data_IF_472405525178
#
_entry.id   IF_472405525178
#
_cell.length_a   1.000
_cell.length_b   1.000
_cell.length_c   1.000
_cell.angle_alpha   90.00
_cell.angle_beta   90.00
_cell.angle_gamma   90.00
#
_symmetry.space_group_name_H-M   'P 1'
#
loop_
_entity.id
_entity.type
_entity.pdbx_description
1 polymer ?
#
# COMPACT_ATOMS: atom_id res chain seq x y z
N UNK A 1 65.06 17.10 -37.77
CA UNK A 1 64.24 17.92 -38.94
C UNK A 1 63.98 17.18 -39.97
N UNK A 2 62.90 17.60 -40.66
CA UNK A 2 61.62 18.14 -40.11
C UNK A 2 60.24 17.60 -39.78
N UNK A 3 58.99 17.99 -39.75
CA UNK A 3 57.79 17.85 -39.61
C UNK A 3 57.01 18.08 -40.87
N UNK A 4 55.95 17.76 -41.01
CA UNK A 4 54.65 17.93 -41.29
C UNK A 4 53.54 17.23 -40.41
N UNK A 5 52.61 17.90 -40.02
CA UNK A 5 51.27 17.66 -39.62
C UNK A 5 50.25 17.30 -40.42
N UNK A 6 49.38 16.76 -40.26
CA UNK A 6 47.78 16.77 -40.82
C UNK A 6 46.53 16.18 -40.05
N UNK A 7 45.82 16.55 -38.98
CA UNK A 7 44.14 16.09 -38.55
C UNK A 7 43.47 15.61 -39.03
N UNK A 8 42.57 14.65 -39.47
CA UNK A 8 41.74 14.15 -39.93
C UNK A 8 40.37 14.76 -39.19
N UNK A 9 39.51 15.29 -40.42
CA UNK A 9 38.40 15.34 -40.19
C UNK A 9 36.78 13.98 -39.78
N UNK A 10 35.85 13.98 -38.75
CA UNK A 10 35.12 13.28 -38.84
C UNK A 10 34.20 12.64 -40.04
N UNK A 11 33.57 11.65 -39.44
CA UNK A 11 32.27 11.42 -40.04
C UNK A 11 32.06 9.78 -39.72
N UNK A 12 30.46 10.09 -39.12
CA UNK A 12 29.70 9.35 -38.33
C UNK A 12 29.04 8.15 -39.21
N UNK A 13 29.43 6.61 -38.35
CA UNK A 13 29.36 5.33 -39.03
C UNK A 13 28.28 4.86 -37.89
N UNK A 14 26.93 4.97 -37.97
CA UNK A 14 26.19 3.82 -37.40
C UNK A 14 25.94 2.67 -36.82
N UNK A 15 26.19 2.44 -35.74
CA UNK A 15 26.15 0.54 -35.42
C UNK A 15 24.84 0.57 -34.47
N UNK A 16 24.21 -0.10 -35.80
CA UNK A 16 23.28 -1.80 -35.27
C UNK A 16 22.64 -1.96 -33.62
N UNK A 17 21.49 -2.00 -33.93
CA UNK A 17 20.36 -2.68 -33.14
C UNK A 17 20.95 -3.54 -32.09
N UNK A 18 20.87 -3.46 -30.69
CA UNK A 18 20.42 -4.54 -29.67
C UNK A 18 19.21 -3.78 -28.93
N UNK A 19 18.40 -5.00 -28.97
CA UNK A 19 16.91 -5.11 -28.40
C UNK A 19 17.29 -5.40 -26.66
N UNK A 20 16.37 -4.50 -25.92
CA UNK A 20 16.46 -5.52 -24.28
C UNK A 20 15.35 -6.57 -24.28
N UNK A 21 15.81 -7.17 -23.30
CA UNK A 21 14.92 -8.37 -23.13
C UNK A 21 13.79 -8.34 -22.49
N UNK A 22 13.02 -9.23 -23.13
CA UNK A 22 11.48 -9.14 -22.96
C UNK A 22 11.77 -10.11 -21.15
N UNK A 23 11.47 -9.29 -20.17
CA UNK A 23 11.38 -9.98 -18.42
C UNK A 23 10.94 -9.33 -17.62
N UNK A 24 9.96 -9.37 -17.40
CA UNK A 24 9.27 -9.04 -16.24
C UNK A 24 8.47 -7.92 -16.05
N UNK A 25 7.43 -7.52 -17.21
CA UNK A 25 6.52 -6.37 -17.12
C UNK A 25 5.14 -6.78 -16.71
N UNK A 26 5.02 -7.92 -15.59
CA UNK A 26 3.62 -8.81 -14.82
C UNK A 26 2.94 -7.98 -14.03
N UNK A 27 3.62 -6.97 -13.05
CA UNK A 27 2.82 -6.61 -12.10
C UNK A 27 2.89 -5.13 -11.37
N UNK A 28 3.24 -3.95 -12.25
CA UNK A 28 3.87 -2.45 -12.60
C UNK A 28 2.63 -1.36 -12.71
N UNK A 29 1.27 -2.52 -12.87
CA UNK A 29 0.25 -1.60 -13.38
C UNK A 29 -1.08 -1.71 -12.29
N UNK A 30 -0.70 -2.05 -11.16
CA UNK A 30 -1.66 -1.95 -10.14
C UNK A 30 -1.19 -0.79 -9.07
N UNK A 31 -0.26 -0.05 -9.08
CA UNK A 31 0.40 0.78 -8.23
C UNK A 31 0.86 2.54 -8.76
N UNK A 32 0.56 2.24 -10.32
CA UNK A 32 0.92 3.37 -10.89
C UNK A 32 -0.43 4.40 -11.36
N UNK A 33 -0.88 5.09 -10.31
CA UNK A 33 -2.06 6.30 -10.92
C UNK A 33 -1.11 7.41 -12.19
N UNK A 34 -1.58 7.05 -13.50
CA UNK A 34 -1.34 7.31 -14.40
C UNK A 34 -2.04 8.82 -14.51
N UNK A 35 -0.67 9.52 -14.91
CA UNK A 35 -0.94 11.21 -15.03
C UNK A 35 -0.53 11.76 -16.70
N UNK A 36 -1.27 12.63 -17.17
CA UNK A 36 -0.69 13.75 -18.16
C UNK A 36 -0.46 14.77 -17.08
N UNK A 37 0.33 15.36 -17.61
CA UNK A 37 1.54 16.24 -16.73
C UNK A 37 0.99 17.69 -17.55
N UNK A 38 0.58 18.98 -16.44
CA UNK A 38 1.80 20.29 -16.52
C UNK A 38 1.28 20.85 -15.04
N UNK A 39 1.84 20.92 -14.50
CA UNK A 39 1.89 21.67 -12.92
C UNK A 39 2.75 21.33 -12.22
N UNK A 40 2.65 22.21 -10.93
CA UNK A 40 3.35 22.49 -9.42
C UNK A 40 2.70 21.36 -8.51
N UNK A 41 1.56 20.96 -8.78
CA UNK A 41 0.78 20.58 -7.82
C UNK A 41 0.64 18.79 -8.62
N UNK A 42 1.50 17.66 -7.52
CA UNK A 42 1.12 16.67 -7.93
C UNK A 42 -0.52 16.20 -7.78
N UNK A 43 -0.88 14.96 -8.78
CA UNK A 43 -1.96 14.82 -9.34
C UNK A 43 -3.15 14.70 -7.93
N UNK A 44 -4.23 15.31 -8.38
CA UNK A 44 -5.45 15.25 -7.44
C UNK A 44 -5.77 13.93 -6.91
N UNK A 45 -6.09 13.22 -5.98
CA UNK A 45 -6.62 12.51 -5.25
C UNK A 45 -7.77 11.91 -6.24
N UNK A 46 -7.04 10.25 -6.49
CA UNK A 46 -8.87 9.71 -7.35
C UNK A 46 -9.70 9.96 -7.24
N UNK A 47 -10.60 10.33 -8.13
CA UNK A 47 -12.18 10.47 -7.72
C UNK A 47 -12.33 9.37 -7.24
N UNK A 48 -12.10 8.39 -7.00
CA UNK A 48 -12.95 7.46 -6.64
C UNK A 48 -12.51 7.36 -5.10
N UNK A 49 -11.93 8.13 -4.64
CA UNK A 49 -11.70 8.31 -3.09
C UNK A 49 -13.51 9.53 -2.68
N UNK A 50 -14.07 8.81 -2.17
CA UNK A 50 -15.48 9.78 -1.84
C UNK A 50 -15.60 9.99 -0.28
N UNK A 51 -16.08 11.04 -0.12
CA UNK A 51 -16.89 11.45 1.43
C UNK A 51 -18.04 10.30 1.03
N UNK A 52 -18.25 9.51 1.89
CA UNK A 52 -19.54 8.32 2.70
C UNK A 52 -20.42 9.06 2.57
N UNK A 53 -21.42 9.19 1.78
CA UNK A 53 -23.03 9.63 2.26
C UNK A 53 -23.29 9.09 3.60
N UNK A 54 -23.55 7.79 3.49
CA UNK A 54 -23.93 6.73 4.50
C UNK A 54 -23.10 6.00 5.39
N UNK A 55 -22.75 7.05 6.67
CA UNK A 55 -20.93 6.33 6.38
C UNK A 55 -21.31 5.46 7.91
N UNK A 56 -22.95 4.85 8.02
CA UNK A 56 -23.11 3.39 9.22
C UNK A 56 -23.05 2.11 8.19
N UNK A 57 -23.43 2.78 6.71
CA UNK A 57 -23.59 1.65 5.84
C UNK A 57 -21.58 1.40 5.13
N UNK A 58 -21.10 2.10 4.94
CA UNK A 58 -20.01 1.86 5.10
C UNK A 58 -18.80 1.31 5.64
N UNK A 59 -18.74 2.05 6.49
CA UNK A 59 -17.87 1.13 7.68
C UNK A 59 -18.44 0.35 8.50
N UNK A 60 -18.83 -0.64 7.84
CA UNK A 60 -18.82 -1.82 8.67
C UNK A 60 -18.03 -2.73 8.79
N UNK A 61 -18.13 -3.59 10.11
CA UNK A 61 -16.74 -4.53 10.33
C UNK A 61 -16.57 -5.98 9.19
N UNK A 62 -15.45 -5.67 8.65
CA UNK A 62 -14.60 -6.48 7.51
C UNK A 62 -14.87 -5.38 6.56
N UNK A 63 -15.45 -3.89 6.19
CA UNK A 63 -15.00 -3.40 5.00
C UNK A 63 -13.65 -3.27 4.82
N UNK A 64 -12.76 -3.85 3.55
CA UNK A 64 -11.79 -3.47 3.40
C UNK A 64 -12.15 -2.35 2.07
N UNK A 65 -11.43 -1.15 2.76
CA UNK A 65 -10.85 0.31 1.93
C UNK A 65 -9.65 1.02 1.93
N UNK A 66 -9.67 1.77 1.05
CA UNK A 66 -8.33 2.80 0.89
C UNK A 66 -8.67 4.20 1.42
N UNK A 67 -7.63 4.73 2.03
CA UNK A 67 -7.68 6.07 2.31
C UNK A 67 -6.63 6.94 2.13
N UNK A 68 -6.34 8.21 1.87
CA UNK A 68 -5.36 8.94 2.25
C UNK A 68 -4.89 9.18 3.46
N UNK A 69 -3.30 8.88 3.73
CA UNK A 69 -3.46 9.16 4.71
C UNK A 69 -1.89 9.26 5.51
N UNK A 70 -1.95 10.08 6.10
CA UNK A 70 -0.72 11.55 6.60
C UNK A 70 -0.08 11.35 7.90
N UNK A 71 0.87 11.58 7.73
CA UNK A 71 2.24 10.84 8.78
C UNK A 71 3.24 11.81 9.15
N UNK A 72 3.39 12.39 10.10
CA UNK A 72 4.64 13.17 10.90
C UNK A 72 6.05 12.22 10.38
N UNK A 73 6.40 13.07 9.79
CA UNK A 73 8.18 12.84 10.13
C UNK A 73 8.87 11.73 11.33
N UNK A 74 9.46 10.86 11.48
CA UNK A 74 10.01 10.45 12.84
C UNK A 74 8.63 9.47 13.66
N UNK A 75 7.78 9.68 13.30
CA UNK A 75 6.61 8.42 13.27
C UNK A 75 7.42 7.20 12.38
N UNK A 76 8.20 6.50 12.47
CA UNK A 76 8.32 5.02 11.32
C UNK A 76 6.87 4.38 11.21
N UNK A 77 6.24 5.03 10.57
CA UNK A 77 4.90 4.75 9.81
C UNK A 77 5.16 3.59 8.97
N UNK A 78 3.73 2.71 8.88
CA UNK A 78 4.13 1.62 8.13
C UNK A 78 4.06 2.60 6.32
N UNK A 79 3.42 3.36 6.41
CA UNK A 79 3.37 4.23 4.80
C UNK A 79 5.02 4.38 4.27
N UNK A 80 5.28 5.23 5.28
CA UNK A 80 6.56 5.83 4.79
C UNK A 80 7.62 4.55 4.34
N UNK A 81 7.80 3.39 5.20
CA UNK A 81 8.28 2.51 5.50
C UNK A 81 7.84 1.54 3.73
N UNK A 82 6.95 1.27 3.53
CA UNK A 82 6.49 0.59 2.68
C UNK A 82 6.91 1.29 0.89
N UNK A 83 6.86 2.73 1.04
CA UNK A 83 6.97 3.66 0.00
C UNK A 83 8.39 3.96 -0.33
N UNK A 84 9.50 4.10 1.17
CA UNK A 84 11.16 3.63 1.01
C UNK A 84 11.54 2.76 0.12
N UNK A 85 10.88 1.77 1.00
CA UNK A 85 11.42 -0.11 0.45
C UNK A 85 11.04 -0.29 -0.74
N UNK A 86 10.24 0.01 -1.57
CA UNK A 86 9.79 0.23 -3.08
C UNK A 86 10.87 1.16 -3.97
N UNK A 87 11.83 1.68 -3.06
CA UNK A 87 12.61 1.97 -4.17
C UNK A 87 12.39 3.70 -4.89
N UNK A 88 11.11 3.86 -4.61
CA UNK A 88 10.18 5.34 -4.82
C UNK A 88 11.08 6.41 -4.16
N UNK A 89 11.36 7.64 -4.90
CA UNK A 89 11.81 8.53 -4.75
C UNK A 89 10.70 9.21 -3.50
N UNK A 90 11.30 9.73 -2.40
CA UNK A 90 10.63 10.83 -1.29
C UNK A 90 10.66 12.12 -1.23
N UNK A 91 11.48 12.46 -2.78
CA UNK A 91 11.49 13.82 -3.20
C UNK A 91 10.12 13.98 -3.61
N UNK A 92 9.63 15.36 -3.20
CA UNK A 92 8.28 15.52 -2.97
C UNK A 92 6.68 15.32 -2.73
N UNK A 93 7.10 14.46 -1.82
CA UNK A 93 5.92 13.27 -0.94
C UNK A 93 5.92 14.18 0.69
N UNK A 94 6.98 15.00 0.65
CA UNK A 94 7.58 15.05 2.28
C UNK A 94 6.58 16.62 2.10
N UNK A 95 5.38 17.15 2.74
CA UNK A 95 4.90 18.56 2.68
C UNK A 95 5.93 19.31 4.28
N UNK A 96 5.66 20.01 4.38
CA UNK A 96 6.10 21.12 5.93
C UNK A 96 4.77 21.32 6.11
N UNK A 97 4.15 21.05 7.21
CA UNK A 97 3.30 21.30 7.68
C UNK A 97 3.10 23.15 8.78
N UNK A 98 2.19 23.64 9.24
CA UNK A 98 2.04 24.50 9.43
C UNK A 98 2.99 24.88 11.37
N UNK A 99 3.83 24.04 11.96
CA UNK A 99 4.37 23.77 12.63
C UNK A 99 6.19 23.49 12.25
N UNK A 100 6.40 23.56 10.67
CA UNK A 100 7.64 23.03 10.18
C UNK A 100 7.86 21.65 10.06
N UNK A 101 6.96 20.83 11.16
CA UNK A 101 6.66 19.41 10.93
C UNK A 101 6.97 18.82 9.48
N UNK A 102 7.51 18.16 9.26
CA UNK A 102 7.45 17.54 7.70
C UNK A 102 6.21 16.21 8.04
N UNK A 103 5.37 16.36 6.77
CA UNK A 103 4.32 15.32 6.79
C UNK A 103 4.33 14.71 5.34
N UNK A 104 4.62 13.38 5.59
CA UNK A 104 4.23 12.34 4.50
C UNK A 104 2.89 12.21 4.72
N UNK A 105 2.66 12.09 2.90
CA UNK A 105 1.46 11.56 2.95
C UNK A 105 1.24 10.40 1.70
N UNK A 106 0.28 9.36 2.06
CA UNK A 106 0.15 8.09 0.86
C UNK A 106 -1.21 7.69 1.13
N UNK A 107 -1.45 6.48 0.05
CA UNK A 107 -2.41 5.82 0.23
C UNK A 107 -2.43 4.69 1.26
N UNK A 108 -3.28 4.38 2.13
CA UNK A 108 -2.78 3.27 2.89
C UNK A 108 -4.26 1.87 2.87
N UNK A 109 -4.58 0.95 2.61
CA UNK A 109 -5.44 0.22 2.91
C UNK A 109 -5.95 -0.13 4.54
N UNK A 110 -7.07 -0.73 4.64
CA UNK A 110 -7.54 -0.70 5.82
C UNK A 110 -8.68 -1.77 6.18
N UNK A 111 -8.94 -2.45 7.22
CA UNK A 111 -10.24 -3.07 7.37
C UNK A 111 -10.65 -2.75 8.95
N UNK A 112 -12.01 -2.62 8.68
CA UNK A 112 -13.19 -2.25 9.62
C UNK A 112 -12.60 -3.26 10.55
N UNK A 113 -12.85 -2.87 12.08
CA UNK A 113 -12.78 -3.90 12.87
C UNK A 113 -13.82 -3.78 14.05
N UNK A 114 -14.00 -2.01 14.17
CA UNK A 114 -15.52 -1.98 15.12
C UNK A 114 -15.68 -0.73 14.18
N UNK A 115 -17.52 -0.63 14.22
CA UNK A 115 -17.75 0.39 13.73
C UNK A 115 -18.38 1.46 14.73
N UNK A 116 -18.44 2.63 15.17
CA UNK A 116 -19.11 3.38 15.93
C UNK A 116 -19.53 4.53 15.42
N UNK A 117 -20.17 5.38 15.97
CA UNK A 117 -21.13 6.31 15.65
C UNK A 117 -20.73 7.70 14.47
N UNK A 118 -19.72 8.13 15.16
CA UNK A 118 -18.39 8.93 13.98
C UNK A 118 -17.29 8.71 13.46
N UNK A 119 -16.48 7.73 13.84
CA UNK A 119 -15.48 7.31 13.49
C UNK A 119 -15.41 5.54 13.52
N UNK A 120 -14.48 5.00 13.13
CA UNK A 120 -14.05 3.55 13.35
C UNK A 120 -13.02 3.10 13.52
N UNK A 121 -12.91 1.84 14.29
CA UNK A 121 -11.84 1.31 14.68
C UNK A 121 -11.05 0.41 12.95
N UNK A 122 -9.67 0.44 12.87
CA UNK A 122 -9.46 0.18 11.81
C UNK A 122 -8.21 -0.51 11.10
N UNK A 123 -7.98 -1.80 10.79
CA UNK A 123 -6.70 -2.62 11.05
C UNK A 123 -5.49 -2.39 9.75
N UNK A 124 -4.59 -1.88 9.92
CA UNK A 124 -3.74 -1.22 8.19
C UNK A 124 -3.99 -3.17 7.65
N UNK A 125 -3.38 -2.97 6.25
CA UNK A 125 -3.18 -3.13 5.52
C UNK A 125 -1.43 -3.01 5.05
N UNK A 126 -0.95 -3.85 5.06
CA UNK A 126 0.69 -3.09 4.82
C UNK A 126 1.24 -4.34 3.87
N UNK A 127 2.38 -3.90 2.87
CA UNK A 127 3.35 -4.65 2.39
C UNK A 127 4.44 -4.92 2.88
N UNK A 128 4.78 -3.75 3.72
CA UNK A 128 6.39 -3.80 4.23
C UNK A 128 7.37 -3.26 3.51
N UNK A 129 6.77 -3.00 2.37
CA UNK A 129 7.80 -2.74 1.13
C UNK A 129 7.87 -4.19 -0.05
N UNK A 130 6.99 -4.47 -0.05
CA UNK A 130 6.84 -6.26 -0.84
C UNK A 130 7.58 -7.17 -0.12
N UNK A 131 7.84 -6.92 1.06
CA UNK A 131 8.47 -7.95 2.10
C UNK A 131 7.37 -8.77 2.89
N UNK A 132 6.50 -8.55 3.31
CA UNK A 132 5.76 -8.76 3.99
C UNK A 132 6.02 -8.90 5.51
N UNK A 133 5.98 -10.27 6.24
CA UNK A 133 6.77 -10.33 7.71
C UNK A 133 7.67 -10.51 7.66
N UNK A 134 8.62 -11.17 6.56
CA UNK A 134 9.88 -11.16 6.08
C UNK A 134 10.86 -9.78 6.64
N UNK A 135 10.10 -8.88 6.58
CA UNK A 135 10.84 -7.37 7.27
C UNK A 135 11.61 -7.11 8.27
N UNK A 136 12.24 -7.14 9.02
CA UNK A 136 12.91 -6.81 10.67
C UNK A 136 11.95 -6.01 11.17
N UNK A 137 11.88 -6.76 12.57
CA UNK A 137 11.03 -6.06 13.32
C UNK A 137 9.29 -6.25 13.12
N UNK A 138 9.03 -6.88 11.83
CA UNK A 138 7.50 -7.26 11.86
C UNK A 138 7.17 -8.77 12.73
N UNK A 139 6.14 -8.43 13.89
CA UNK A 139 5.99 -9.95 14.15
C UNK A 139 4.85 -10.75 13.65
N UNK A 140 4.93 -11.89 12.81
CA UNK A 140 4.63 -12.81 12.25
C UNK A 140 3.24 -13.41 12.84
N UNK A 141 3.38 -13.41 14.27
CA UNK A 141 2.01 -13.77 15.52
C UNK A 141 0.86 -12.42 15.06
N UNK A 142 0.89 -11.46 15.08
CA UNK A 142 0.06 -10.33 14.80
C UNK A 142 -0.35 -9.87 13.14
N UNK A 143 0.10 -11.04 12.47
CA UNK A 143 -0.49 -10.98 11.02
C UNK A 143 -1.05 -11.69 10.47
N UNK A 144 -1.71 -11.74 9.27
CA UNK A 144 -2.70 -12.51 8.47
C UNK A 144 -1.97 -12.45 7.49
N UNK A 145 -2.28 -13.25 6.12
CA UNK A 145 -2.40 -12.84 4.74
C UNK A 145 -3.80 -12.53 4.17
N UNK A 146 -3.75 -11.26 4.07
CA UNK A 146 -5.24 -10.80 3.19
C UNK A 146 -5.13 -10.98 1.40
N UNK A 147 -5.75 -11.47 1.13
CA UNK A 147 -5.64 -12.01 -0.49
C UNK A 147 -7.22 -11.47 -1.12
N UNK A 148 -7.21 -11.35 -2.28
CA UNK A 148 -8.42 -11.09 -3.25
C UNK A 148 -9.14 -12.67 -3.72
N UNK A 149 -10.62 -12.41 -3.76
CA UNK A 149 -11.20 -13.14 -3.87
C UNK A 149 -10.67 -14.16 -5.43
N UNK A 150 -10.22 -15.32 -5.83
CA UNK A 150 -9.81 -15.48 -7.49
C UNK A 150 -8.16 -15.50 -7.44
N UNK A 151 -7.74 -15.24 -6.38
CA UNK A 151 -6.58 -15.36 -5.91
C UNK A 151 -5.66 -16.26 -5.10
N UNK A 152 -4.73 -17.35 -5.32
CA UNK A 152 -3.85 -17.67 -4.46
C UNK A 152 -3.02 -16.84 -3.05
N UNK A 153 -3.44 -17.36 -1.81
CA UNK A 153 -2.47 -16.46 -0.96
C UNK A 153 -1.33 -16.95 -0.94
N UNK A 154 -0.44 -16.29 -0.65
CA UNK A 154 1.19 -16.48 -1.07
C UNK A 154 1.98 -16.46 -0.13
N UNK A 155 2.62 -17.33 0.40
CA UNK A 155 3.96 -16.93 1.67
C UNK A 155 4.85 -17.00 1.29
N UNK A 156 5.71 -16.14 1.12
CA UNK A 156 7.35 -16.38 0.76
C UNK A 156 8.62 -17.18 1.31
N UNK A 157 9.12 -17.57 1.12
CA UNK A 157 10.01 -18.90 1.55
C UNK A 157 11.10 -17.64 2.93
N UNK A 158 10.97 -16.62 3.10
CA UNK A 158 12.13 -15.94 3.66
C UNK A 158 10.67 -15.15 4.90
N UNK A 159 9.67 -15.75 4.41
CA UNK A 159 8.30 -15.08 5.83
C UNK A 159 8.40 -16.23 6.81
N UNK A 160 8.63 -16.11 8.11
CA UNK A 160 8.28 -16.55 9.01
C UNK A 160 6.86 -17.01 8.97
N UNK A 161 6.61 -18.70 9.46
CA UNK A 161 5.05 -18.78 9.74
C UNK A 161 4.26 -18.00 10.45
N UNK A 162 3.12 -17.36 10.11
CA UNK A 162 2.17 -16.81 10.56
C UNK A 162 1.00 -17.52 11.00
N UNK A 163 0.88 -17.31 12.60
CA UNK A 163 -0.35 -18.28 13.45
C UNK A 163 -1.71 -17.93 12.75
N UNK A 164 -1.59 -16.93 12.48
CA UNK A 164 -3.19 -16.32 11.66
C UNK A 164 -3.19 -17.30 10.21
N UNK A 165 -4.96 -17.92 9.69
CA UNK A 165 -4.61 -18.22 8.51
C UNK A 165 -4.69 -17.06 7.58
N UNK A 166 -5.07 -17.89 6.14
CA UNK A 166 -5.26 -16.37 5.30
C UNK A 166 -6.63 -16.09 5.70
N UNK A 167 -6.94 -14.49 4.93
CA UNK A 167 -8.39 -14.19 4.73
C UNK A 167 -8.76 -14.13 3.97
N UNK A 168 -9.54 -14.19 3.19
CA UNK A 168 -10.10 -14.10 1.71
C UNK A 168 -10.71 -12.61 1.68
N UNK A 169 -10.86 -12.03 0.72
CA UNK A 169 -11.63 -10.69 0.03
C UNK A 169 -12.30 -10.26 -0.80
N UNK A 170 -13.32 -10.30 -1.04
CA UNK A 170 -14.67 -10.44 -1.79
C UNK A 170 -14.35 -9.11 -2.40
N UNK A 171 -13.85 -8.39 -3.64
CA UNK A 171 -13.45 -7.62 -4.20
C UNK A 171 -14.52 -6.27 -4.57
N UNK A 172 -14.91 -4.68 -4.24
CA UNK A 172 -15.88 -4.32 -4.45
C UNK A 172 -15.79 -3.94 -5.87
N UNK A 173 -14.97 -3.84 -6.31
CA UNK A 173 -15.04 -3.97 -8.08
C UNK A 173 -14.30 -5.02 -8.74
N UNK A 174 -14.26 -5.80 -9.91
CA UNK A 174 -13.88 -6.91 -10.67
C UNK A 174 -12.07 -5.85 -11.07
N UNK A 175 -11.75 -4.56 -11.01
CA UNK A 175 -10.76 -4.66 -11.30
C UNK A 175 -9.86 -3.82 -9.42
N UNK A 176 -10.40 -4.36 -8.53
CA UNK A 176 -9.99 -4.06 -7.53
C UNK A 176 -8.69 -4.85 -7.24
N UNK A 177 -7.92 -4.86 -6.51
CA UNK A 177 -6.58 -6.14 -6.00
C UNK A 177 -5.66 -5.01 -4.75
N UNK A 178 -4.95 -6.49 -4.55
CA UNK A 178 -4.44 -6.85 -2.93
C UNK A 178 -3.00 -7.05 -3.56
N UNK A 179 -2.24 -6.41 -3.01
CA UNK A 179 -0.57 -7.30 -3.59
C UNK A 179 -0.38 -8.62 -2.81
N UNK A 180 0.13 -9.50 -3.22
CA UNK A 180 0.54 -10.84 -2.76
C UNK A 180 1.16 -10.56 -1.22
N UNK A 181 1.62 -9.77 -1.16
CA UNK A 181 2.47 -9.12 0.02
C UNK A 181 1.58 -8.56 0.96
N UNK A 182 0.11 -8.30 0.61
CA UNK A 182 -0.74 -7.71 1.60
C UNK A 182 -0.82 -8.55 2.85
N UNK A 183 -0.28 -7.89 4.37
CA UNK A 183 -0.47 -8.46 5.69
C UNK A 183 -1.67 -7.39 6.06
N UNK A 184 -2.69 -7.94 6.68
CA UNK A 184 -2.85 -7.56 7.95
C UNK A 184 -2.24 -7.47 9.34
N UNK A 185 -2.22 -6.05 9.61
CA UNK A 185 -1.83 -6.34 10.79
C UNK A 185 -2.89 -6.17 12.31
N UNK A 186 -2.79 -7.02 12.97
CA UNK A 186 -3.70 -7.07 14.21
C UNK A 186 -3.12 -6.15 15.39
N UNK A 187 -1.79 -6.20 15.63
CA UNK A 187 -0.90 -5.46 16.64
C UNK A 187 -0.87 -4.12 16.41
N UNK A 188 -1.70 -3.26 15.29
CA UNK A 188 -1.65 -1.66 15.40
C UNK A 188 -3.68 -1.54 15.11
N UNK A 189 -3.72 -0.63 15.72
CA UNK A 189 -5.40 0.47 15.62
C UNK A 189 -5.54 1.52 15.07
N UNK A 190 -5.71 1.76 14.06
CA UNK A 190 -6.15 2.86 13.77
C UNK A 190 -7.65 3.45 14.19
N UNK A 191 -8.03 4.72 14.73
CA UNK A 191 -9.26 5.14 14.60
C UNK A 191 -9.46 6.10 13.15
N UNK A 192 -10.20 5.99 12.87
CA UNK A 192 -10.73 6.70 11.11
C UNK A 192 -12.11 7.29 11.43
N UNK A 193 -11.78 8.27 11.33
CA UNK A 193 -13.09 9.55 11.20
C UNK A 193 -14.16 9.17 10.35
N UNK A 194 -14.78 9.41 9.98
CA UNK A 194 -16.39 9.02 8.98
C UNK A 194 -16.09 9.92 7.79
N UNK A 195 -15.62 11.68 8.27
CA UNK A 195 -15.66 12.43 7.77
C UNK A 195 -14.54 12.57 6.60
N UNK A 196 -13.94 11.75 6.24
CA UNK A 196 -12.98 11.63 5.43
C UNK A 196 -13.17 11.09 3.71
N UNK A 197 -12.21 11.06 3.03
CA UNK A 197 -12.69 10.41 1.53
C UNK A 197 -11.91 9.61 1.76
N UNK A 198 -12.72 8.09 1.65
CA UNK A 198 -12.50 6.82 1.03
C UNK A 198 -12.80 6.06 -0.24
N UNK A 199 -12.02 4.94 -0.25
CA UNK A 199 -12.89 4.33 -1.07
C UNK A 199 -12.32 2.88 -1.29
N UNK A 200 -13.76 1.95 -1.73
CA UNK A 200 -13.87 0.78 -1.25
C UNK A 200 -12.87 -0.37 -1.80
N UNK A 201 -12.39 -1.32 -1.71
CA UNK A 201 -11.25 -1.92 -2.00
C UNK A 201 -12.18 -3.33 -1.98
N UNK A 202 -13.14 -3.75 -0.65
CA UNK A 202 -13.65 -4.94 -0.97
C UNK A 202 -14.40 -5.31 0.78
N UNK A 203 -14.49 -6.58 0.92
CA UNK A 203 -15.30 -6.97 2.11
C UNK A 203 -14.68 -8.22 2.52
N UNK A 204 -14.22 -8.46 3.28
CA UNK A 204 -13.70 -9.99 4.23
C UNK A 204 -14.68 -10.53 4.03
N UNK A 205 -14.47 -11.95 3.49
CA UNK A 205 -15.21 -12.95 2.94
C UNK A 205 -15.69 -13.70 3.75
N UNK A 206 -17.50 -14.07 4.00
CA UNK A 206 -18.01 -15.18 4.54
C UNK A 206 -17.50 -16.01 5.08
N UNK A 207 -16.73 -17.04 4.43
CA UNK A 207 -15.79 -17.77 4.61
C UNK A 207 -14.50 -17.57 5.30
N UNK A 208 -14.53 -16.10 5.72
CA UNK A 208 -13.29 -15.40 6.74
C UNK A 208 -13.67 -14.89 7.66
N UNK A 209 -14.56 -14.36 7.64
CA UNK A 209 -15.35 -13.21 8.98
C UNK A 209 -15.07 -13.84 9.95
N UNK A 210 -15.28 -14.81 10.17
CA UNK A 210 -15.45 -16.07 11.77
C UNK A 210 -13.92 -16.51 11.85
N UNK A 211 -13.37 -16.24 11.48
CA UNK A 211 -11.38 -16.20 11.69
C UNK A 211 -10.97 -14.69 11.76
N UNK A 212 -11.09 -13.83 10.64
CA UNK A 212 -11.19 -12.32 10.91
C UNK A 212 -11.87 -11.71 12.66
N UNK A 213 -12.87 -12.45 12.85
CA UNK A 213 -13.77 -11.69 14.40
C UNK A 213 -12.71 -12.56 15.68
N UNK A 214 -12.30 -13.88 15.47
CA UNK A 214 -11.78 -14.52 16.34
C UNK A 214 -10.30 -13.90 16.74
N UNK A 215 -9.65 -13.41 15.47
CA UNK A 215 -8.24 -12.72 15.41
C UNK A 215 -8.22 -11.83 15.88
N UNK A 216 -9.22 -10.59 15.82
CA UNK A 216 -9.62 -9.41 16.36
C UNK A 216 -9.85 -9.31 17.81
N UNK A 217 -10.70 -9.74 17.84
CA UNK A 217 -11.28 -10.52 19.85
C UNK A 217 -10.14 -10.69 20.43
N UNK A 218 -9.11 -12.46 19.50
CA UNK A 218 -8.16 -12.40 20.67
C UNK A 218 -7.23 -11.11 21.16
N UNK A 219 -6.95 -10.38 20.02
CA UNK A 219 -5.51 -9.09 19.93
C UNK A 219 -6.01 -7.68 20.96
N UNK A 220 -7.44 -7.79 20.91
CA UNK A 220 -8.37 -6.44 21.67
C UNK A 220 -8.62 -6.87 23.27
N UNK A 221 -8.31 -8.13 23.15
CA UNK A 221 -8.82 -8.35 25.11
C UNK A 221 -7.90 -7.64 25.28
N UNK A 222 -8.63 -6.71 26.46
CA UNK A 222 -7.87 -5.71 26.79
C UNK A 222 -7.25 -6.39 28.84
N UNK A 223 -5.96 -6.07 28.47
CA UNK A 223 -5.52 -6.94 29.92
C UNK A 223 -5.63 -5.40 31.30
N UNK A 224 -7.03 -5.84 31.58
CA UNK A 224 -7.11 -4.69 32.63
C UNK A 224 -7.33 -5.22 34.36
#
# INVERSE_FOLDING_TARGET
MPGVGSHPAGTQGTSEQSSPPLGNLRNRKAYSIRGESRGVYGPPLDWRYQLQRSPGDFFVVGRVFAILWHEGRGQQGTVISDFISQGRSTQGQFTRGRFGEEIFSGIRRMVVVKAMSQCAWCLPITTYGGQGVAKPGVDPAKHAIVYMRGSVPTCKADELRMTKEPLEVEPARPDEKLDEMSRLNFGKVYTVEHNVKVRPVGMISWTSMVKFRGYASNEFRLDI
#
